data_IF_983158721710
#
_entry.id   IF_983158721710
#
_cell.length_a   1.000
_cell.length_b   1.000
_cell.length_c   1.000
_cell.angle_alpha   90.00
_cell.angle_beta   90.00
_cell.angle_gamma   90.00
#
_symmetry.space_group_name_H-M   'P 1'
#
loop_
_entity.id
_entity.type
_entity.pdbx_description
1 polymer ?
#
# COMPACT_ATOMS: atom_id res chain seq x y z
N UNK A 1 69.28 34.76 32.80
CA UNK A 1 67.89 35.44 32.19
C UNK A 1 68.07 35.62 30.92
N UNK A 2 67.04 36.35 30.42
CA UNK A 2 66.51 36.49 29.00
C UNK A 2 65.35 34.92 28.58
N UNK A 3 64.11 35.56 29.02
CA UNK A 3 62.90 34.37 28.56
C UNK A 3 62.33 35.36 27.11
N UNK A 4 62.09 33.95 26.10
CA UNK A 4 61.06 34.72 25.11
C UNK A 4 61.08 33.36 24.19
N UNK A 5 59.84 32.70 23.48
CA UNK A 5 58.41 33.15 23.46
C UNK A 5 57.83 31.57 22.55
N UNK A 6 56.86 32.01 22.54
CA UNK A 6 55.82 30.62 22.49
C UNK A 6 55.63 30.60 21.03
N UNK A 7 55.82 29.40 20.34
CA UNK A 7 54.81 29.22 18.93
C UNK A 7 54.34 27.47 18.98
N UNK A 8 53.46 27.77 18.58
CA UNK A 8 52.97 26.28 18.71
C UNK A 8 51.97 26.05 17.33
N UNK A 9 51.68 24.39 16.95
CA UNK A 9 50.93 23.67 16.18
C UNK A 9 51.01 22.27 16.41
N UNK A 10 49.52 22.37 17.25
CA UNK A 10 49.04 21.48 17.28
C UNK A 10 48.26 20.54 15.95
N UNK A 11 48.69 19.68 14.99
CA UNK A 11 48.25 19.06 13.80
C UNK A 11 47.30 17.81 14.36
N UNK A 12 46.64 17.33 14.85
CA UNK A 12 45.46 16.24 15.34
C UNK A 12 44.60 16.07 14.19
N UNK A 13 44.90 15.53 13.44
CA UNK A 13 44.44 14.90 12.44
C UNK A 13 43.02 13.83 12.62
N UNK A 14 41.37 14.76 13.06
CA UNK A 14 40.46 14.09 13.13
C UNK A 14 39.68 13.61 11.91
N UNK A 15 40.19 12.30 11.46
CA UNK A 15 39.77 11.52 10.35
C UNK A 15 38.22 11.42 10.40
N UNK A 16 37.17 12.28 10.39
CA UNK A 16 35.93 12.54 10.23
C UNK A 16 35.33 11.48 9.21
N UNK A 17 35.72 9.71 9.24
CA UNK A 17 34.86 8.91 8.43
C UNK A 17 33.53 9.39 8.69
N UNK A 18 32.94 9.74 8.31
CA UNK A 18 31.38 9.76 7.54
C UNK A 18 31.16 8.98 6.51
N UNK A 19 30.69 7.86 7.33
CA UNK A 19 29.69 6.50 6.49
C UNK A 19 28.24 7.12 6.43
N UNK A 20 28.34 8.07 5.20
CA UNK A 20 27.17 8.25 4.84
C UNK A 20 26.55 7.21 4.00
N UNK A 21 26.30 5.88 5.00
CA UNK A 21 25.12 5.12 4.58
C UNK A 21 24.00 5.56 3.57
N UNK A 22 23.90 6.42 3.21
CA UNK A 22 23.02 6.15 1.89
C UNK A 22 21.91 5.43 1.94
N UNK A 23 21.44 4.68 2.87
CA UNK A 23 20.21 3.54 2.53
C UNK A 23 19.92 4.07 1.81
N UNK A 24 19.43 3.10 0.75
CA UNK A 24 18.13 3.94 -0.23
C UNK A 24 16.85 3.77 0.54
N UNK A 25 16.08 4.69 0.59
CA UNK A 25 15.11 4.95 0.97
C UNK A 25 14.05 4.06 0.18
N UNK A 26 13.89 3.53 1.07
CA UNK A 26 12.99 1.90 0.63
C UNK A 26 11.20 2.77 0.79
N UNK A 27 11.16 3.40 -0.24
CA UNK A 27 9.65 4.36 -0.24
C UNK A 27 8.58 3.15 -0.04
N UNK A 28 8.02 3.32 1.21
CA UNK A 28 6.54 2.90 1.21
C UNK A 28 5.53 3.54 0.66
N UNK A 29 5.34 2.30 -0.41
CA UNK A 29 3.92 2.57 -1.09
C UNK A 29 3.02 1.95 -1.07
N UNK A 30 1.36 2.69 -1.24
CA UNK A 30 0.37 2.09 -1.21
C UNK A 30 -0.66 2.65 -2.14
N UNK A 31 -0.42 3.09 -3.14
CA UNK A 31 -1.11 3.92 -4.45
C UNK A 31 -0.76 3.56 -5.97
N UNK A 32 -0.53 4.76 -6.66
CA UNK A 32 -0.69 4.44 -7.97
C UNK A 32 1.02 4.98 -8.92
N UNK A 33 1.74 4.32 -7.49
CA UNK A 33 2.91 4.69 -7.77
C UNK A 33 3.86 3.12 -7.48
N UNK A 34 2.81 1.95 -6.60
CA UNK A 34 3.38 0.84 -6.31
C UNK A 34 3.08 0.69 -5.34
N UNK A 35 3.03 -0.52 -4.30
CA UNK A 35 2.50 -1.09 -3.54
C UNK A 35 4.49 -2.02 -3.02
N UNK A 36 4.64 -1.34 -1.63
CA UNK A 36 5.65 -1.32 -1.25
C UNK A 36 5.69 -1.09 0.58
N UNK A 37 6.26 -2.69 1.29
CA UNK A 37 6.87 -2.12 2.44
C UNK A 37 7.90 -2.86 2.80
N UNK A 38 8.66 -1.85 3.99
CA UNK A 38 9.56 -1.97 4.09
C UNK A 38 9.88 -3.85 5.18
N UNK A 39 9.10 -4.02 5.92
CA UNK A 39 8.98 -5.12 6.60
C UNK A 39 7.50 -5.75 6.33
N UNK A 40 7.28 -7.01 6.32
CA UNK A 40 6.09 -7.84 6.17
C UNK A 40 4.79 -7.24 6.70
N UNK A 41 3.57 -7.20 5.96
CA UNK A 41 2.57 -6.80 6.08
C UNK A 41 1.65 -7.08 5.62
N UNK A 42 0.65 -8.00 6.21
CA UNK A 42 -0.79 -8.41 6.57
C UNK A 42 -1.40 -7.06 6.25
N UNK A 43 -2.39 -7.08 5.01
CA UNK A 43 -3.75 -6.45 4.40
C UNK A 43 -5.32 -6.95 4.10
N UNK A 44 -6.08 -7.01 4.95
CA UNK A 44 -6.76 -6.77 4.94
C UNK A 44 -7.87 -6.54 3.66
N UNK A 45 -8.42 -7.24 3.00
CA UNK A 45 -9.30 -6.08 1.77
C UNK A 45 -10.83 -6.90 1.59
N UNK A 46 -11.54 -5.74 1.83
CA UNK A 46 -12.83 -6.21 1.96
C UNK A 46 -13.47 -5.53 0.71
N UNK A 47 -13.97 -6.28 -0.55
CA UNK A 47 -15.02 -5.69 -1.05
C UNK A 47 -16.41 -4.92 -0.96
N UNK A 48 -16.33 -3.53 -1.64
CA UNK A 48 -17.62 -2.73 -1.60
C UNK A 48 -18.76 -2.89 -2.36
N UNK A 49 -18.35 -2.88 -3.81
CA UNK A 49 -19.54 -2.88 -4.78
C UNK A 49 -18.42 -2.92 -5.88
N UNK A 50 -19.22 -3.25 -7.42
CA UNK A 50 -18.41 -3.78 -8.78
C UNK A 50 -20.01 -2.70 -9.45
N UNK A 51 -19.77 -2.52 -10.85
CA UNK A 51 -20.13 -1.90 -11.99
C UNK A 51 -20.40 -2.25 -13.22
N UNK A 52 -20.48 -2.03 -14.25
CA UNK A 52 -20.22 -2.13 -15.21
C UNK A 52 -20.70 -3.86 -16.16
N UNK A 53 -20.93 -4.02 -17.30
CA UNK A 53 -21.16 -5.07 -18.38
C UNK A 53 -20.38 -6.07 -18.04
N UNK A 54 -18.43 -5.62 -17.57
CA UNK A 54 -17.82 -6.94 -17.95
C UNK A 54 -18.38 -7.83 -16.38
N UNK A 55 -17.13 -8.78 -16.32
CA UNK A 55 -17.04 -9.60 -15.44
C UNK A 55 -15.44 -9.68 -15.53
N UNK A 56 -15.34 -9.44 -13.77
CA UNK A 56 -13.78 -8.87 -13.46
C UNK A 56 -13.14 -9.52 -11.77
N UNK A 57 -11.90 -9.66 -12.53
CA UNK A 57 -11.15 -10.57 -10.94
C UNK A 57 -10.61 -9.69 -10.69
N UNK A 58 -10.15 -8.62 -9.27
CA UNK A 58 -9.05 -8.64 -8.77
C UNK A 58 -8.00 -8.99 -8.07
N UNK A 59 -7.26 -9.13 -8.23
CA UNK A 59 -5.96 -9.63 -8.08
C UNK A 59 -5.13 -9.15 -7.85
N UNK A 60 -3.54 -9.67 -6.81
CA UNK A 60 -2.32 -9.22 -6.49
C UNK A 60 -1.22 -9.28 -7.20
N UNK A 61 -0.51 -8.58 -7.64
CA UNK A 61 0.62 -9.08 -8.63
C UNK A 61 1.96 -8.68 -8.29
N UNK A 62 2.72 -9.32 -8.17
CA UNK A 62 4.19 -9.30 -8.21
C UNK A 62 4.69 -8.31 -9.36
N UNK A 63 5.48 -7.27 -9.06
CA UNK A 63 5.93 -6.62 -9.86
C UNK A 63 7.30 -6.58 -10.16
N UNK A 64 8.33 -7.18 -11.65
CA UNK A 64 9.02 -7.92 -11.28
C UNK A 64 10.16 -6.98 -12.95
N UNK A 65 10.74 -5.89 -12.96
CA UNK A 65 11.28 -5.72 -14.24
C UNK A 65 10.13 -4.56 -15.27
N UNK A 66 9.31 -4.03 -14.44
CA UNK A 66 7.60 -3.72 -15.32
C UNK A 66 7.36 -4.74 -15.42
N UNK A 67 7.00 -6.31 -15.23
CA UNK A 67 6.56 -7.41 -15.67
C UNK A 67 5.53 -7.38 -14.55
N UNK A 68 4.60 -7.45 -14.17
CA UNK A 68 3.53 -7.95 -13.06
C UNK A 68 3.32 -9.30 -13.32
N UNK A 69 3.37 -10.23 -12.33
CA UNK A 69 2.98 -11.67 -12.18
C UNK A 69 1.76 -12.00 -11.75
N UNK A 70 0.56 -12.09 -11.59
CA UNK A 70 -0.19 -13.10 -10.28
C UNK A 70 0.13 -13.24 -9.44
N UNK A 71 0.53 -13.25 -8.34
CA UNK A 71 0.39 -14.08 -7.16
C UNK A 71 -0.99 -14.38 -6.00
N UNK A 72 -1.85 -13.75 -5.92
CA UNK A 72 -2.76 -14.06 -5.77
C UNK A 72 -4.10 -13.39 -5.80
N UNK A 73 -5.35 -13.90 -6.39
CA UNK A 73 -6.68 -13.36 -6.58
C UNK A 73 -7.32 -13.20 -4.85
N UNK A 74 -7.92 -11.80 -5.13
CA UNK A 74 -8.76 -11.16 -3.49
C UNK A 74 -10.41 -11.58 -4.12
N UNK A 75 -10.17 -10.94 -5.06
CA UNK A 75 -12.15 -11.39 -5.59
C UNK A 75 -12.76 -11.14 -6.91
N UNK A 76 -13.04 -11.93 -7.29
CA UNK A 76 -13.91 -12.28 -8.69
C UNK A 76 -14.97 -12.74 -8.88
N UNK A 77 -16.20 -12.15 -9.50
CA UNK A 77 -17.38 -11.76 -9.67
C UNK A 77 -17.38 -12.92 -10.39
N UNK A 78 -18.85 -13.73 -10.27
CA UNK A 78 -19.19 -15.07 -11.03
C UNK A 78 -20.65 -14.82 -11.96
N UNK A 79 -20.80 -13.12 -12.53
CA UNK A 79 -21.46 -12.82 -12.93
C UNK A 79 -21.23 -11.27 -13.28
N UNK A 80 -21.66 -10.47 -14.15
CA UNK A 80 -21.10 -9.25 -14.61
C UNK A 80 -22.14 -7.79 -13.14
N UNK A 81 -22.94 -8.35 -13.02
CA UNK A 81 -24.16 -7.48 -12.24
C UNK A 81 -25.14 -8.58 -11.13
N UNK A 82 -25.42 -7.88 -10.07
CA UNK A 82 -26.97 -8.77 -9.43
C UNK A 82 -28.13 -9.04 -10.15
N UNK A 83 -28.73 -8.44 -11.23
CA UNK A 83 -29.54 -7.85 -11.84
C UNK A 83 -29.60 -7.40 -13.13
N UNK A 84 -28.57 -8.03 -13.89
CA UNK A 84 -28.15 -6.98 -15.06
C UNK A 84 -28.08 -5.68 -15.09
N UNK A 85 -28.11 -4.77 -16.39
CA UNK A 85 -28.45 -3.10 -16.11
C UNK A 85 -29.26 -2.35 -15.19
N UNK A 86 -30.06 -3.29 -14.49
CA UNK A 86 -30.93 -2.56 -13.99
C UNK A 86 -29.93 -2.16 -12.02
N UNK A 87 -30.37 -0.91 -11.69
CA UNK A 87 -29.36 -0.35 -10.72
C UNK A 87 -27.74 -0.10 -10.94
N UNK A 88 -27.53 0.09 -12.73
CA UNK A 88 -26.16 0.79 -13.09
C UNK A 88 -25.22 -0.38 -12.81
N UNK A 89 -25.54 -1.56 -13.30
CA UNK A 89 -24.75 -3.22 -13.50
C UNK A 89 -24.46 -2.99 -11.83
N UNK A 90 -24.73 -2.57 -10.56
CA UNK A 90 -23.78 -2.88 -9.52
C UNK A 90 -23.83 -4.44 -9.10
N UNK A 91 -22.63 -5.00 -8.58
CA UNK A 91 -22.51 -5.96 -8.43
C UNK A 91 -22.38 -6.46 -6.71
N UNK A 92 -22.58 -6.91 -6.07
CA UNK A 92 -22.90 -6.97 -4.40
C UNK A 92 -22.13 -8.30 -3.84
N UNK A 93 -21.18 -8.45 -2.67
CA UNK A 93 -20.94 -9.20 -1.93
C UNK A 93 -21.72 -10.37 -1.53
N UNK A 94 -21.94 -11.64 -1.62
CA UNK A 94 -22.76 -12.70 -1.65
C UNK A 94 -23.62 -13.23 -2.57
N UNK A 95 -23.69 -12.04 -3.76
CA UNK A 95 -24.26 -12.12 -5.03
C UNK A 95 -23.34 -12.61 -6.51
N UNK A 96 -22.87 -11.15 -6.80
CA UNK A 96 -21.94 -11.41 -7.45
C UNK A 96 -20.34 -11.45 -7.26
N UNK A 97 -19.80 -11.00 -6.33
CA UNK A 97 -18.76 -11.78 -5.57
C UNK A 97 -19.12 -12.53 -4.67
N UNK A 98 -18.40 -13.74 -4.17
CA UNK A 98 -19.38 -14.47 -3.46
C UNK A 98 -18.89 -14.51 -1.82
N UNK A 99 -18.17 -14.35 -1.51
CA UNK A 99 -16.84 -14.28 -0.06
C UNK A 99 -15.95 -13.13 -0.18
N UNK A 100 -15.49 -12.36 1.02
CA UNK A 100 -14.92 -11.56 1.67
C UNK A 100 -15.11 -11.60 3.10
N UNK A 101 -14.34 -10.95 3.80
CA UNK A 101 -13.16 -10.49 3.55
C UNK A 101 -11.83 -11.50 3.24
N UNK A 102 -10.91 -10.67 2.54
CA UNK A 102 -9.40 -11.24 2.14
C UNK A 102 -8.25 -11.05 2.82
N UNK A 103 -7.43 -11.54 3.04
CA UNK A 103 -6.58 -10.90 3.67
C UNK A 103 -5.04 -11.37 2.04
N UNK A 104 -4.31 -10.31 2.14
CA UNK A 104 -2.78 -10.60 1.88
C UNK A 104 -1.64 -10.35 2.91
N UNK A 105 -0.53 -11.59 2.66
CA UNK A 105 0.38 -10.91 3.43
C UNK A 105 1.46 -10.28 2.17
N UNK A 106 1.74 -9.20 2.46
CA UNK A 106 2.54 -8.35 1.32
C UNK A 106 4.14 -8.83 1.92
N UNK A 107 4.83 -9.21 1.76
CA UNK A 107 6.54 -9.64 1.98
C UNK A 107 7.31 -7.79 1.90
N UNK A 108 8.43 -7.95 3.10
CA UNK A 108 9.06 -6.95 2.93
C UNK A 108 10.05 -7.04 1.67
N UNK A 109 9.64 -5.64 1.03
CA UNK A 109 10.58 -4.96 -0.18
C UNK A 109 10.45 -5.43 -1.33
N UNK A 110 9.27 -6.16 -1.32
CA UNK A 110 8.83 -6.54 -2.54
C UNK A 110 7.80 -5.56 -3.31
N UNK A 111 8.22 -5.54 -4.60
CA UNK A 111 7.32 -4.85 -5.62
C UNK A 111 5.55 -5.32 -5.77
N UNK A 112 4.29 -4.29 -5.14
CA UNK A 112 3.68 -5.20 -5.79
C UNK A 112 3.00 -4.28 -6.63
N UNK A 113 1.53 -4.88 -7.80
CA UNK A 113 0.65 -4.03 -7.43
C UNK A 113 -1.04 -4.29 -7.61
N UNK A 114 -2.26 -3.67 -7.67
CA UNK A 114 -3.55 -4.65 -7.71
C UNK A 114 -3.67 -4.64 -9.20
N UNK A 115 -4.11 -5.42 -9.55
CA UNK A 115 -4.32 -5.63 -10.87
C UNK A 115 -6.36 -6.10 -10.86
N UNK A 116 -6.70 -5.47 -12.17
CA UNK A 116 -8.14 -5.43 -12.23
C UNK A 116 -8.05 -6.31 -13.87
N UNK A 117 -8.69 -7.73 -13.81
CA UNK A 117 -9.17 -8.40 -15.24
C UNK A 117 -10.14 -8.56 -15.65
N UNK A 118 -10.29 -8.26 -16.48
CA UNK A 118 -11.87 -8.15 -17.21
C UNK A 118 -12.09 -9.05 -18.21
N UNK A 119 -13.32 -9.39 -18.27
CA UNK A 119 -14.08 -10.32 -19.30
C UNK A 119 -15.32 -9.91 -19.66
N UNK A 120 -15.27 -9.36 -21.21
CA UNK A 120 -16.43 -9.23 -21.73
C UNK A 120 -17.33 -10.15 -22.91
N UNK A 121 -18.67 -10.34 -22.23
CA UNK A 121 -19.44 -11.91 -23.19
C UNK A 121 -18.26 -12.97 -23.35
N UNK A 122 -17.53 -13.37 -22.30
CA UNK A 122 -16.91 -14.46 -22.17
C UNK A 122 -15.24 -14.33 -23.05
N UNK A 123 -15.01 -12.95 -23.60
CA UNK A 123 -13.74 -12.62 -24.16
C UNK A 123 -12.66 -11.70 -23.24
N UNK A 124 -11.38 -12.34 -23.32
CA UNK A 124 -10.76 -11.10 -22.38
C UNK A 124 -10.96 -9.90 -22.87
N UNK A 125 -10.73 -8.84 -22.56
CA UNK A 125 -11.18 -6.85 -22.37
C UNK A 125 -9.59 -7.12 -22.15
N UNK A 126 -9.16 -7.48 -21.26
CA UNK A 126 -7.60 -6.90 -20.73
C UNK A 126 -6.99 -7.14 -19.11
N UNK A 127 -6.14 -6.42 -19.01
CA UNK A 127 -5.67 -6.10 -17.41
C UNK A 127 -5.32 -4.79 -17.36
N UNK A 128 -6.09 -4.38 -16.49
CA UNK A 128 -5.46 -2.95 -15.50
C UNK A 128 -4.91 -2.96 -14.58
N UNK A 129 -3.53 -2.30 -14.09
CA UNK A 129 -3.07 -2.14 -12.69
C UNK A 129 -3.51 -0.65 -11.72
N UNK A 130 -3.32 -1.04 -10.94
CA UNK A 130 -3.15 0.37 -9.70
C UNK A 130 -2.16 0.98 -10.20
N UNK A 131 -0.42 0.93 -10.78
CA UNK A 131 0.47 1.51 -10.86
C UNK A 131 0.38 2.00 -12.20
N UNK A 132 0.45 3.04 -12.60
CA UNK A 132 -0.24 3.83 -13.30
C UNK A 132 0.90 3.31 -14.86
N UNK A 133 2.60 3.43 -14.24
CA UNK A 133 3.53 3.07 -15.01
C UNK A 133 3.30 1.93 -15.88
N UNK A 134 2.44 0.71 -15.39
CA UNK A 134 2.27 -0.60 -16.22
C UNK A 134 1.25 -0.52 -17.25
N UNK A 135 0.24 0.77 -17.21
CA UNK A 135 -0.65 1.25 -17.66
C UNK A 135 -0.16 1.47 -19.16
N UNK A 136 1.00 2.24 -19.49
CA UNK A 136 1.21 3.22 -20.00
C UNK A 136 1.28 4.81 -19.94
N UNK A 137 1.22 4.36 -18.63
CA UNK A 137 1.31 6.18 -17.50
C UNK A 137 -0.27 6.27 -17.59
N UNK A 138 -1.79 5.83 -17.96
CA UNK A 138 -2.71 6.54 -17.74
C UNK A 138 -3.28 5.46 -16.25
N UNK A 139 -3.13 6.26 -15.57
CA UNK A 139 -4.16 6.07 -13.70
C UNK A 139 -5.50 5.05 -14.31
N UNK A 140 -5.76 4.04 -13.77
CA UNK A 140 -6.76 3.23 -13.47
C UNK A 140 -7.43 2.57 -12.24
N UNK A 141 -6.45 3.31 -11.59
CA UNK A 141 -7.34 2.97 -10.33
C UNK A 141 -6.78 4.33 -9.63
N UNK A 142 -7.85 4.34 -8.19
CA UNK A 142 -7.90 5.86 -7.29
C UNK A 142 -7.09 5.15 -5.86
N UNK A 143 -6.79 5.99 -5.45
CA UNK A 143 -6.58 5.59 -3.54
C UNK A 143 -6.95 7.32 -2.41
N UNK A 144 -7.40 6.54 -1.65
CA UNK A 144 -7.67 8.00 -0.86
C UNK A 144 -8.26 7.36 0.67
N UNK A 145 -8.39 8.32 1.70
CA UNK A 145 -9.36 8.15 2.34
C UNK A 145 -10.49 7.91 2.60
N UNK A 146 -11.22 6.71 2.92
CA UNK A 146 -12.18 6.05 2.58
C UNK A 146 -13.72 7.18 2.39
N UNK A 147 -13.62 8.18 3.09
CA UNK A 147 -15.46 9.18 3.20
C UNK A 147 -14.71 10.21 2.11
N UNK A 148 -13.98 10.80 1.75
CA UNK A 148 -13.24 12.15 0.99
C UNK A 148 -13.39 11.16 -0.23
N UNK A 149 -12.64 10.32 -0.49
CA UNK A 149 -12.89 9.30 -2.26
C UNK A 149 -14.19 8.91 -2.42
N UNK A 150 -14.86 8.08 -1.36
CA UNK A 150 -16.52 8.12 -1.80
C UNK A 150 -17.64 9.22 -2.17
N UNK A 151 -16.95 10.22 -1.69
CA UNK A 151 -18.16 11.82 -1.55
C UNK A 151 -17.51 11.72 -3.05
N UNK A 152 -16.25 12.37 -3.32
CA UNK A 152 -15.90 12.69 -4.52
C UNK A 152 -16.39 11.69 -6.13
N UNK A 153 -16.09 10.09 -5.83
CA UNK A 153 -16.42 9.21 -7.21
C UNK A 153 -17.87 9.85 -7.52
N UNK A 154 -18.73 10.35 -6.21
CA UNK A 154 -20.12 10.10 -6.72
C UNK A 154 -20.75 8.82 -7.55
N UNK A 155 -20.80 7.81 -6.96
CA UNK A 155 -21.00 7.29 -6.98
C UNK A 155 -22.78 6.68 -7.40
N UNK A 156 -22.83 6.27 -8.63
CA UNK A 156 -24.58 5.60 -8.96
C UNK A 156 -24.26 7.19 -10.25
N UNK A 157 -22.91 7.43 -11.15
CA UNK A 157 -23.02 8.58 -11.78
C UNK A 157 -21.84 7.82 -12.40
N UNK A 158 -22.29 7.89 -13.81
CA UNK A 158 -21.28 7.96 -15.23
C UNK A 158 -20.52 9.19 -15.91
N UNK A 159 -19.89 9.41 -14.65
CA UNK A 159 -19.31 11.13 -15.03
C UNK A 159 -17.82 10.82 -14.79
N UNK A 160 -16.56 11.39 -15.71
CA UNK A 160 -15.70 11.59 -15.91
C UNK A 160 -15.18 12.02 -14.77
N UNK A 161 -13.99 11.44 -13.38
CA UNK A 161 -13.61 11.50 -12.55
C UNK A 161 -12.56 12.69 -12.46
N UNK A 162 -12.55 13.91 -12.93
CA UNK A 162 -11.57 15.03 -12.71
C UNK A 162 -10.55 14.73 -11.81
N UNK A 163 -10.72 14.55 -10.65
CA UNK A 163 -9.83 14.37 -9.41
C UNK A 163 -8.93 13.28 -9.16
N UNK A 164 -8.54 12.46 -10.52
CA UNK A 164 -7.80 11.38 -10.39
C UNK A 164 -6.55 11.66 -9.97
N UNK A 165 -5.53 12.36 -10.00
CA UNK A 165 -4.89 12.43 -9.62
C UNK A 165 -3.87 13.18 -8.61
N UNK A 166 -5.18 13.56 -7.80
CA UNK A 166 -5.08 13.69 -6.23
C UNK A 166 -5.30 12.74 -5.71
N UNK A 167 -5.79 11.63 -6.13
CA UNK A 167 -6.31 10.11 -5.32
C UNK A 167 -4.97 8.96 -5.53
N UNK A 168 -4.09 9.45 -5.49
CA UNK A 168 -3.02 8.64 -5.67
C UNK A 168 -1.99 7.93 -4.65
N UNK A 169 -2.47 8.11 -3.57
CA UNK A 169 -1.84 7.36 -2.20
C UNK A 169 -2.86 6.87 -1.12
N UNK A 170 -2.73 6.17 -0.52
CA UNK A 170 -3.77 5.35 0.54
C UNK A 170 -3.07 5.04 1.73
N UNK A 171 -1.94 4.90 1.56
CA UNK A 171 -0.52 4.50 3.08
C UNK A 171 -1.01 5.74 4.12
N UNK A 172 -1.44 6.53 3.88
CA UNK A 172 -1.77 7.75 5.16
C UNK A 172 -2.86 7.11 5.70
N UNK A 173 -3.87 6.37 5.15
CA UNK A 173 -5.42 6.08 5.40
C UNK A 173 -5.43 4.35 5.87
N UNK A 174 -4.37 3.58 5.21
CA UNK A 174 -4.48 2.22 5.14
C UNK A 174 -4.24 1.74 6.66
N UNK A 175 -3.78 2.44 7.75
CA UNK A 175 -3.30 2.46 9.34
C UNK A 175 -4.14 2.99 10.20
N UNK A 176 -5.23 3.43 9.36
CA UNK A 176 -6.80 4.75 10.19
C UNK A 176 -7.63 4.23 9.73
N UNK A 177 -8.16 3.42 9.92
CA UNK A 177 -9.84 3.07 9.50
C UNK A 177 -9.97 2.55 8.07
N UNK A 178 -8.66 2.01 7.07
CA UNK A 178 -8.40 1.78 5.88
C UNK A 178 -8.71 2.79 4.67
N UNK A 179 -8.35 2.32 3.77
CA UNK A 179 -8.48 3.49 2.03
C UNK A 179 -9.42 2.43 1.56
N UNK A 180 -9.66 3.63 0.79
CA UNK A 180 -10.47 3.20 -0.28
C UNK A 180 -9.69 3.33 -1.67
N UNK A 181 -9.58 1.70 -2.21
CA UNK A 181 -9.48 1.67 -3.99
C UNK A 181 -10.26 1.55 -4.80
N UNK A 182 -10.82 1.96 -5.45
CA UNK A 182 -11.42 2.28 -6.86
C UNK A 182 -11.32 2.17 -8.09
N UNK A 183 -11.04 1.22 -8.81
CA UNK A 183 -10.90 1.24 -10.50
C UNK A 183 -12.04 1.52 -11.39
N UNK A 184 -10.96 2.00 -12.60
CA UNK A 184 -11.99 1.90 -14.08
C UNK A 184 -11.14 0.89 -14.87
N UNK A 185 -12.20 0.06 -16.05
CA UNK A 185 -11.78 -1.01 -16.13
C UNK A 185 -11.32 -0.64 -17.97
N UNK A 186 -11.26 0.36 -18.46
CA UNK A 186 -11.49 0.72 -20.11
C UNK A 186 -12.51 -0.01 -20.41
N UNK A 187 -14.27 0.17 -19.57
CA UNK A 187 -15.26 -0.22 -20.21
C UNK A 187 -15.05 1.61 -20.93
N UNK A 188 -16.60 1.52 -21.59
CA UNK A 188 -17.57 2.91 -21.90
C UNK A 188 -16.40 3.69 -22.83
N UNK A 189 -15.29 3.37 -23.64
CA UNK A 189 -14.14 4.00 -23.96
C UNK A 189 -12.82 4.79 -23.04
N UNK A 190 -13.07 4.31 -21.79
CA UNK A 190 -12.29 4.67 -20.39
C UNK A 190 -12.40 5.79 -20.60
N UNK A 191 -13.54 6.13 -19.96
CA UNK A 191 -14.26 7.42 -19.16
C UNK A 191 -13.89 7.88 -17.79
N UNK A 192 -13.07 6.94 -16.95
CA UNK A 192 -12.56 7.74 -15.66
C UNK A 192 -13.14 7.98 -14.98
N UNK A 193 -14.61 7.07 -14.81
CA UNK A 193 -15.40 7.08 -13.69
C UNK A 193 -14.83 6.36 -12.58
N UNK A 194 -13.69 5.54 -12.41
CA UNK A 194 -13.36 4.57 -11.31
C UNK A 194 -14.13 3.65 -10.21
N UNK A 195 -15.80 3.69 -10.78
CA UNK A 195 -16.60 3.26 -10.03
C UNK A 195 -16.88 1.41 -10.67
N UNK A 196 -15.95 0.98 -11.57
CA UNK A 196 -16.07 -0.60 -12.09
C UNK A 196 -15.77 -1.58 -10.78
N UNK A 197 -14.78 -1.49 -10.16
CA UNK A 197 -14.67 -2.53 -8.84
C UNK A 197 -13.85 -1.60 -7.55
N UNK A 198 -14.23 -1.37 -7.03
CA UNK A 198 -14.75 -0.95 -5.49
C UNK A 198 -13.88 -1.87 -4.31
N UNK A 199 -13.03 -1.63 -3.30
CA UNK A 199 -12.89 -2.30 -2.39
C UNK A 199 -12.38 -1.00 -1.14
N UNK A 200 -11.99 -1.37 -0.25
CA UNK A 200 -11.49 -0.86 0.77
C UNK A 200 -10.35 -2.48 1.67
N UNK A 201 -8.80 -1.04 1.41
CA UNK A 201 -8.02 -2.31 2.19
C UNK A 201 -7.34 -1.23 3.55
N UNK A 202 -7.44 -2.28 4.50
CA UNK A 202 -7.06 -2.25 5.91
C UNK A 202 -5.72 -3.04 6.45
N UNK A 203 -4.06 -2.22 6.95
CA UNK A 203 -3.34 -2.78 7.37
C UNK A 203 -3.32 -3.54 8.48
N UNK A 204 -3.42 -4.86 8.78
CA UNK A 204 -4.27 -5.57 10.07
C UNK A 204 -2.91 -5.44 11.09
N UNK A 205 -2.65 -4.95 12.05
CA UNK A 205 -1.72 -4.62 13.05
C UNK A 205 -1.18 -5.58 13.46
N UNK A 206 0.32 -5.90 12.65
CA UNK A 206 0.84 -7.37 13.55
C UNK A 206 0.98 -7.23 15.13
N UNK A 207 0.94 -8.66 15.48
CA UNK A 207 0.65 -9.07 17.35
C UNK A 207 2.23 -8.57 17.80
N UNK A 208 2.21 -7.48 18.30
CA UNK A 208 3.66 -6.61 18.41
C UNK A 208 4.59 -7.77 18.70
N UNK A 209 5.28 -7.33 18.24
CA UNK A 209 6.11 -8.70 19.15
C UNK A 209 7.48 -8.52 19.47
N UNK A 210 7.70 -8.06 20.83
CA UNK A 210 7.83 -7.26 22.24
C UNK A 210 9.26 -7.50 21.97
N UNK A 211 10.13 -7.72 21.25
CA UNK A 211 11.52 -8.72 21.57
C UNK A 211 12.28 -7.33 21.97
N UNK A 212 12.04 -6.07 21.57
CA UNK A 212 12.94 -5.24 22.04
C UNK A 212 12.81 -4.61 23.46
N UNK A 213 11.67 -4.70 23.94
CA UNK A 213 11.49 -3.91 24.99
C UNK A 213 11.43 -4.81 26.29
N UNK A 214 12.07 -6.22 26.70
CA UNK A 214 12.34 -6.71 27.22
C UNK A 214 13.40 -6.67 28.34
N UNK A 215 14.23 -6.37 26.91
CA UNK A 215 15.76 -6.31 27.40
C UNK A 215 16.08 -4.84 28.53
N UNK A 216 14.94 -3.64 28.17
CA UNK A 216 15.51 -2.58 28.40
C UNK A 216 15.40 -2.58 30.51
N UNK A 217 14.57 -3.21 30.49
CA UNK A 217 13.93 -3.58 32.38
C UNK A 217 15.07 -4.38 33.16
N UNK A 218 15.48 -4.74 32.50
CA UNK A 218 16.95 -6.37 33.34
C UNK A 218 18.03 -5.79 33.76
N UNK A 219 18.66 -4.99 32.63
CA UNK A 219 19.48 -3.84 32.58
C UNK A 219 19.81 -3.14 33.61
N UNK A 220 18.53 -2.21 34.21
CA UNK A 220 18.63 -1.13 34.79
C UNK A 220 18.37 -1.64 36.34
N UNK A 221 17.76 -2.86 36.54
CA UNK A 221 17.77 -3.45 37.98
C UNK A 221 19.14 -4.27 38.26
N UNK A 222 20.68 -4.72 37.52
CA UNK A 222 21.31 -5.49 37.47
C UNK A 222 22.93 -4.34 37.81
N UNK A 223 22.47 -3.22 37.04
CA UNK A 223 23.30 -2.10 37.11
C UNK A 223 23.48 -1.48 38.30
N UNK A 224 21.75 -1.53 38.90
CA UNK A 224 22.24 -0.98 40.80
C UNK A 224 22.51 -1.91 41.73
N UNK A 225 22.53 -3.21 41.34
CA UNK A 225 23.35 -4.41 42.51
C UNK A 225 24.73 -3.84 42.24
N UNK A 226 25.72 -3.49 41.38
CA UNK A 226 26.92 -3.63 41.45
C UNK A 226 27.45 -2.59 42.07
N UNK A 227 26.61 -1.38 41.92
CA UNK A 227 26.99 -0.29 42.49
C UNK A 227 27.47 -0.16 44.74
N UNK A 228 26.26 -0.94 44.82
CA UNK A 228 26.34 -1.27 46.87
C UNK A 228 27.60 -1.99 47.14
N UNK A 229 28.35 -2.72 46.49
CA UNK A 229 29.23 -3.80 46.97
C UNK A 229 30.69 -3.25 46.56
N UNK A 230 31.15 -2.36 46.86
CA UNK A 230 32.61 -1.64 46.90
C UNK A 230 33.04 -0.48 47.77
N UNK A 231 31.99 -0.62 48.63
CA UNK A 231 32.34 0.54 49.97
C UNK A 231 32.37 -0.54 51.35
N UNK A 232 33.02 -1.26 51.14
CA UNK A 232 33.60 -1.83 52.78
C UNK A 232 34.79 -2.72 52.66
N UNK A 233 35.96 -2.46 53.67
CA UNK A 233 37.37 -2.26 53.26
C UNK A 233 38.06 -1.48 53.07
#
# INVERSE_FOLDING_TARGET
MNTKLFSALTATTVATVLLGAGTPAQAFSFGTNGITFAQDQQVEFNFKESHGAYTSSLGIYQVNNSVASLVSTLFSETKSSDNGGANEWKGTLGNTVRSGPVRFQFLANQVYTLGLSSLYNGARAGTVYSTSSLNGGSQQAVFGGASPLWSALGKETTNVFQAAGQYTDGLGSLSKGGTLISFDDRGNANDKDFQDFTVSAEAVPEPITMTGLALGFGGLVAARRRRASKTVA
#
